data_IF_172915374458
#
_entry.id   IF_172915374458
#
_cell.length_a   1.000
_cell.length_b   1.000
_cell.length_c   1.000
_cell.angle_alpha   90.00
_cell.angle_beta   90.00
_cell.angle_gamma   90.00
#
_symmetry.space_group_name_H-M   'P 1'
#
loop_
_entity.id
_entity.type
_entity.pdbx_description
1 polymer ?
#
# COMPACT_ATOMS: atom_id res chain seq x y z
N UNK A 1 -25.53 28.00 17.27
CA UNK A 1 -25.01 27.63 16.81
C UNK A 1 -24.64 25.80 17.05
N UNK A 2 -24.79 25.74 15.65
CA UNK A 2 -25.11 23.68 15.44
C UNK A 2 -24.19 23.40 15.23
N UNK A 3 -23.35 22.72 16.59
CA UNK A 3 -21.78 21.88 16.41
C UNK A 3 -22.25 21.25 14.95
N UNK A 4 -21.32 21.12 14.13
CA UNK A 4 -21.48 20.62 12.77
C UNK A 4 -20.32 19.35 13.44
N UNK A 5 -20.99 18.04 13.40
CA UNK A 5 -20.82 16.25 14.32
C UNK A 5 -19.70 16.05 13.12
N UNK A 6 -18.58 16.33 13.35
CA UNK A 6 -17.72 16.13 12.18
C UNK A 6 -17.85 14.22 12.19
N UNK A 7 -18.02 13.71 11.09
CA UNK A 7 -18.42 11.65 11.09
C UNK A 7 -17.37 10.94 12.14
N UNK A 8 -17.44 10.85 12.81
CA UNK A 8 -16.30 9.75 13.49
C UNK A 8 -16.33 8.60 13.10
N UNK A 9 -15.37 8.34 12.81
CA UNK A 9 -15.00 6.96 11.97
C UNK A 9 -14.99 6.24 12.70
N UNK A 10 -15.12 4.76 12.11
CA UNK A 10 -15.72 3.79 12.91
C UNK A 10 -14.10 2.62 12.98
N UNK A 11 -12.83 3.04 12.78
CA UNK A 11 -11.59 2.93 12.78
C UNK A 11 -11.08 3.89 13.16
N UNK A 12 -10.01 3.61 14.08
CA UNK A 12 -9.01 4.49 14.41
C UNK A 12 -7.87 4.93 13.62
N UNK A 13 -7.34 3.55 13.25
CA UNK A 13 -5.54 3.09 12.69
C UNK A 13 -6.19 2.20 11.48
N UNK A 14 -5.79 2.54 10.30
CA UNK A 14 -5.86 1.78 9.33
C UNK A 14 -4.67 1.43 8.57
N UNK A 15 -4.43 -0.09 7.98
CA UNK A 15 -3.45 0.17 7.07
C UNK A 15 -3.85 -0.04 5.83
N UNK A 16 -3.54 0.55 4.48
CA UNK A 16 -4.29 0.67 2.86
C UNK A 16 -2.98 0.25 2.47
N UNK A 17 -3.15 -0.56 1.69
CA UNK A 17 -2.28 -1.39 0.80
C UNK A 17 -2.82 -1.33 -0.84
N UNK A 18 -2.14 -0.47 -1.56
CA UNK A 18 -2.07 0.28 -3.38
C UNK A 18 -1.49 -0.80 -3.68
N UNK A 19 -2.01 -1.22 -4.98
CA UNK A 19 -1.43 -1.73 -5.98
C UNK A 19 -0.30 -0.82 -6.54
N UNK A 20 0.75 -0.90 -6.92
CA UNK A 20 1.78 -0.16 -8.11
C UNK A 20 1.17 0.15 -9.42
N UNK A 21 0.18 -1.00 -10.01
CA UNK A 21 -0.57 -0.70 -11.03
C UNK A 21 -1.47 0.55 -11.05
N UNK A 22 -2.05 0.72 -9.61
CA UNK A 22 -2.66 2.00 -9.14
C UNK A 22 -2.09 3.67 -9.69
N UNK A 23 -0.77 3.53 -10.06
CA UNK A 23 0.06 4.68 -9.76
C UNK A 23 0.13 4.74 -11.43
N UNK A 24 0.23 4.01 -12.24
CA UNK A 24 1.04 4.03 -13.85
C UNK A 24 -0.55 4.81 -14.63
N UNK A 25 -2.06 5.07 -13.92
CA UNK A 25 -3.16 5.00 -14.49
C UNK A 25 -3.69 4.63 -15.64
N UNK A 26 -3.37 5.10 -17.27
CA UNK A 26 -4.29 4.21 -18.12
C UNK A 26 -2.68 4.24 -18.70
N UNK A 27 -1.57 4.37 -18.71
CA UNK A 27 -0.18 4.09 -18.76
C UNK A 27 -0.01 2.53 -19.56
N UNK A 28 0.66 2.11 -20.14
CA UNK A 28 1.33 0.69 -19.90
C UNK A 28 2.22 0.54 -18.70
N UNK A 29 2.94 1.27 -18.25
CA UNK A 29 4.04 1.43 -17.23
C UNK A 29 4.40 2.81 -16.88
N UNK A 30 5.21 2.83 -16.08
CA UNK A 30 5.80 3.59 -15.20
C UNK A 30 4.88 5.00 -14.00
N UNK A 31 4.77 6.23 -13.87
CA UNK A 31 3.80 6.89 -13.01
C UNK A 31 3.07 7.56 -13.57
N UNK A 32 1.77 8.09 -13.98
CA UNK A 32 0.84 9.48 -13.80
C UNK A 32 0.60 9.99 -12.70
N UNK A 33 0.92 11.46 -12.83
CA UNK A 33 1.02 12.35 -11.54
C UNK A 33 -0.75 12.47 -11.23
N UNK A 34 -1.67 12.23 -12.27
CA UNK A 34 -2.79 12.18 -11.86
C UNK A 34 -3.16 11.10 -11.30
N UNK A 35 -3.33 10.35 -11.34
CA UNK A 35 -3.29 9.01 -10.13
C UNK A 35 -2.73 9.17 -9.12
N UNK A 36 -1.86 9.42 -9.08
CA UNK A 36 -1.01 9.61 -7.47
C UNK A 36 -1.94 10.73 -7.11
N UNK A 37 -1.95 12.30 -7.68
CA UNK A 37 -2.92 12.94 -7.01
C UNK A 37 -4.00 12.62 -6.64
N UNK A 38 -4.96 11.47 -7.82
CA UNK A 38 -6.31 11.25 -6.75
C UNK A 38 -6.12 10.51 -5.55
N UNK A 39 -5.47 9.60 -5.31
CA UNK A 39 -5.07 8.42 -4.92
C UNK A 39 -4.51 9.37 -3.25
N UNK A 40 -3.90 10.34 -3.70
CA UNK A 40 -3.27 11.48 -2.34
C UNK A 40 -4.75 12.04 -1.78
N UNK A 41 -5.58 12.50 -2.66
CA UNK A 41 -6.30 13.35 -2.35
C UNK A 41 -7.54 12.09 -1.71
N UNK A 42 -7.54 11.20 -1.73
CA UNK A 42 -8.73 10.01 -1.04
C UNK A 42 -7.87 9.92 0.13
N UNK A 43 -6.50 9.97 0.36
CA UNK A 43 -6.02 9.52 1.70
C UNK A 43 -6.46 10.68 2.26
N UNK A 44 -6.03 11.96 1.75
CA UNK A 44 -6.38 13.20 2.58
C UNK A 44 -8.15 13.30 3.37
N UNK A 45 -8.49 12.74 2.66
CA UNK A 45 -9.84 12.57 3.00
C UNK A 45 -10.17 11.47 4.22
N UNK A 46 -9.83 10.25 4.63
CA UNK A 46 -9.26 9.37 5.42
C UNK A 46 -8.88 10.26 6.62
N UNK A 47 -7.88 10.69 6.80
CA UNK A 47 -6.44 11.51 7.41
C UNK A 47 -7.94 12.15 8.02
N UNK A 48 -8.45 13.24 7.26
CA UNK A 48 -9.48 14.51 7.94
C UNK A 48 -10.75 13.69 8.78
N UNK A 49 -10.89 12.52 8.91
CA UNK A 49 -11.72 11.94 9.71
C UNK A 49 -11.53 11.86 10.97
N UNK A 50 -9.68 12.40 11.00
CA UNK A 50 -9.24 11.87 12.22
C UNK A 50 -8.35 9.83 12.13
N UNK A 51 -8.42 9.40 11.38
CA UNK A 51 -7.69 7.99 11.22
C UNK A 51 -6.51 8.04 11.14
N UNK A 52 -5.69 7.89 11.81
CA UNK A 52 -4.33 7.25 11.51
C UNK A 52 -3.85 5.84 10.30
N UNK A 53 -3.31 6.88 9.33
CA UNK A 53 -3.08 5.69 7.79
C UNK A 53 -1.43 5.73 7.72
N UNK A 54 -1.48 3.99 7.59
CA UNK A 54 -0.31 3.77 7.52
C UNK A 54 -0.82 3.13 5.54
N UNK A 55 0.52 3.41 5.15
CA UNK A 55 0.14 2.85 3.71
C UNK A 55 1.62 1.79 2.75
N UNK A 56 0.70 0.97 2.48
CA UNK A 56 1.77 -0.13 1.47
C UNK A 56 1.56 -0.07 0.13
N UNK A 57 3.25 0.17 -0.57
CA UNK A 57 2.73 0.30 -1.94
C UNK A 57 3.47 -0.41 -2.68
N UNK A 58 2.80 -1.32 -3.92
CA UNK A 58 3.47 -2.13 -4.41
C UNK A 58 4.32 -1.61 -5.82
N UNK A 59 5.32 -2.34 -6.45
CA UNK A 59 6.02 -1.65 -7.40
C UNK A 59 5.65 -1.89 -8.85
N UNK A 60 4.80 -2.98 -9.43
CA UNK A 60 4.21 -3.57 -10.22
C UNK A 60 4.34 -2.95 -11.50
N UNK A 61 3.91 -1.09 -11.18
CA UNK A 61 4.08 -0.10 -12.57
C UNK A 61 5.37 -0.28 -12.84
N UNK A 62 6.25 -0.16 -12.38
CA UNK A 62 7.61 -0.18 -12.12
C UNK A 62 8.43 -1.37 -12.66
N UNK A 63 8.46 -1.98 -12.31
CA UNK A 63 9.52 -3.55 -11.85
C UNK A 63 8.35 -4.73 -11.64
N UNK A 64 8.35 -6.13 -12.67
CA UNK A 64 7.85 -7.27 -11.91
C UNK A 64 9.03 -8.40 -11.97
N UNK A 65 9.18 -8.65 -10.89
CA UNK A 65 10.22 -9.45 -10.54
C UNK A 65 9.79 -11.26 -11.10
N UNK A 66 9.06 -11.44 -11.12
CA UNK A 66 8.05 -12.55 -11.88
C UNK A 66 8.36 -13.01 -13.54
N UNK A 67 8.12 -11.63 -13.88
CA UNK A 67 8.73 -11.73 -15.46
C UNK A 67 10.42 -11.58 -16.02
N UNK A 68 10.57 -10.99 -14.93
CA UNK A 68 12.27 -10.52 -15.32
C UNK A 68 13.02 -12.11 -14.68
N UNK A 69 13.04 -12.50 -13.76
CA UNK A 69 13.43 -14.18 -13.41
C UNK A 69 12.95 -14.73 -15.17
N UNK A 70 12.22 -14.97 -15.81
CA UNK A 70 11.62 -15.80 -16.76
C UNK A 70 12.71 -15.49 -17.60
N UNK A 71 13.38 -14.27 -17.77
CA UNK A 71 14.30 -13.87 -18.40
C UNK A 71 15.88 -13.95 -18.57
N UNK A 72 15.95 -14.79 -16.92
CA UNK A 72 17.48 -15.07 -16.65
C UNK A 72 17.76 -14.62 -15.40
N UNK A 73 17.34 -13.20 -15.01
CA UNK A 73 17.85 -12.53 -13.49
C UNK A 73 17.68 -13.74 -12.61
N UNK A 74 18.57 -13.91 -11.66
CA UNK A 74 18.50 -14.60 -10.38
C UNK A 74 17.11 -13.56 -9.88
N UNK A 75 15.96 -14.53 -9.37
CA UNK A 75 14.67 -13.90 -8.39
C UNK A 75 15.00 -13.44 -6.92
N UNK A 76 16.18 -13.24 -6.28
CA UNK A 76 17.01 -12.44 -5.39
C UNK A 76 16.85 -10.96 -6.18
N UNK A 77 17.26 -11.09 -6.64
CA UNK A 77 17.80 -10.06 -7.56
C UNK A 77 17.10 -9.39 -7.80
N UNK A 78 15.68 -9.73 -8.86
CA UNK A 78 14.84 -9.39 -9.22
C UNK A 78 13.62 -8.67 -8.70
N UNK A 79 13.32 -9.60 -7.15
CA UNK A 79 12.69 -9.08 -6.05
C UNK A 79 13.48 -7.59 -5.25
N UNK A 80 14.59 -7.25 -5.26
CA UNK A 80 15.06 -6.55 -4.46
C UNK A 80 15.55 -5.08 -5.75
N UNK A 81 15.43 -5.89 -6.69
CA UNK A 81 14.69 -4.42 -7.85
C UNK A 81 13.47 -3.97 -7.72
N UNK A 82 12.47 -5.00 -7.85
CA UNK A 82 11.27 -5.16 -7.12
C UNK A 82 10.86 -3.98 -5.71
N UNK A 83 11.45 -4.42 -4.87
CA UNK A 83 11.92 -3.52 -3.65
C UNK A 83 12.60 -1.99 -3.94
N UNK A 84 12.89 -1.72 -4.86
CA UNK A 84 13.42 -0.59 -5.06
C UNK A 84 12.30 0.04 -6.14
N UNK A 85 11.75 -0.37 -6.66
CA UNK A 85 10.46 -0.15 -6.88
C UNK A 85 9.18 0.55 -6.07
N UNK A 86 8.88 0.06 -5.40
CA UNK A 86 8.41 -0.08 -4.69
C UNK A 86 9.08 1.72 -3.49
N UNK A 87 10.14 1.79 -3.48
CA UNK A 87 10.48 3.15 -2.90
C UNK A 87 10.65 4.33 -3.71
N UNK A 88 10.79 4.24 -5.14
CA UNK A 88 10.07 5.10 -5.86
C UNK A 88 8.71 5.54 -5.80
N UNK A 89 7.89 4.59 -6.24
CA UNK A 89 6.47 4.67 -5.46
C UNK A 89 5.85 5.93 -4.28
N UNK A 90 6.87 4.97 -3.72
CA UNK A 90 6.64 5.83 -1.91
C UNK A 90 6.97 7.04 -1.57
N UNK A 91 8.25 7.21 -2.81
CA UNK A 91 8.98 8.81 -2.60
C UNK A 91 8.08 9.94 -3.02
N UNK A 92 7.17 9.98 -4.09
CA UNK A 92 6.48 9.92 -5.12
C UNK A 92 4.99 10.44 -4.05
N UNK A 93 4.87 9.32 -3.90
CA UNK A 93 3.54 9.60 -2.96
C UNK A 93 3.93 10.26 -1.69
N UNK A 94 5.16 10.17 -0.95
CA UNK A 94 5.23 11.23 -0.09
C UNK A 94 5.26 12.87 -0.75
N UNK A 95 6.02 12.93 -1.54
CA UNK A 95 6.05 13.79 -2.14
C UNK A 95 4.58 14.62 -2.91
N UNK A 96 3.86 13.84 -3.16
CA UNK A 96 2.33 14.12 -3.78
C UNK A 96 1.41 14.48 -2.41
N UNK A 97 1.61 13.77 -1.17
CA UNK A 97 0.97 14.29 -0.17
C UNK A 97 1.35 15.17 0.74
N UNK A 98 2.23 15.45 0.77
CA UNK A 98 3.30 16.81 1.34
C UNK A 98 2.70 17.66 0.39
N UNK A 99 3.01 18.39 -0.29
CA UNK A 99 3.16 19.23 -0.89
C UNK A 99 2.03 19.58 -1.88
N UNK A 100 1.19 18.80 -2.46
CA UNK A 100 -0.36 19.11 -3.33
C UNK A 100 -1.45 19.05 -2.55
N UNK A 101 -1.47 18.08 -1.71
CA UNK A 101 -2.55 18.13 -0.69
C UNK A 101 -2.44 18.29 0.98
N UNK A 102 -1.59 19.18 1.29
CA UNK A 102 -0.96 19.24 2.85
C UNK A 102 -1.17 18.20 3.99
N UNK A 103 -0.21 16.95 3.25
CA UNK A 103 -0.80 15.67 4.81
C UNK A 103 0.50 15.44 5.05
N UNK A 104 1.07 15.45 6.57
CA UNK A 104 2.69 15.09 6.62
C UNK A 104 2.67 13.38 6.73
N UNK A 105 4.13 13.30 5.83
CA UNK A 105 3.84 11.73 5.27
C UNK A 105 5.14 11.69 5.81
N UNK A 106 5.28 10.30 6.41
CA UNK A 106 7.00 10.01 6.37
C UNK A 106 7.23 8.68 5.60
N UNK A 107 7.93 8.47 5.15
CA UNK A 107 8.70 6.88 4.33
C UNK A 107 9.62 6.29 5.45
N UNK A 108 9.28 5.06 5.53
CA UNK A 108 9.83 4.05 6.53
C UNK A 108 9.97 3.15 5.72
N UNK A 109 11.43 2.72 5.43
CA UNK A 109 11.83 1.62 4.16
C UNK A 109 12.81 0.38 4.83
N UNK A 110 11.91 -1.04 4.57
CA UNK A 110 12.80 -1.91 4.98
C UNK A 110 13.87 -2.36 5.17
N UNK A 111 15.02 -1.86 3.61
CA UNK A 111 15.85 -1.92 3.49
C UNK A 111 16.69 -0.08 3.83
N UNK A 112 17.75 -0.08 3.95
CA UNK A 112 18.68 0.96 4.26
C UNK A 112 18.79 1.74 3.38
N UNK A 113 18.06 3.02 3.32
CA UNK A 113 18.31 4.29 2.36
C UNK A 113 18.37 5.27 3.04
N UNK A 114 19.26 5.83 3.75
CA UNK A 114 19.18 6.85 5.08
C UNK A 114 18.82 8.15 3.97
N UNK A 115 19.25 8.36 2.82
CA UNK A 115 19.23 9.84 2.55
C UNK A 115 18.05 10.10 1.56
N UNK A 116 16.76 8.79 1.57
CA UNK A 116 15.87 9.21 1.24
C UNK A 116 14.49 8.90 1.98
N UNK A 117 14.86 7.77 3.05
CA UNK A 117 14.04 7.60 3.86
C UNK A 117 14.31 7.33 5.12
N UNK A 118 13.19 7.07 6.25
CA UNK A 118 13.81 6.82 7.50
C UNK A 118 14.07 5.22 7.57
N UNK A 119 15.14 4.39 8.25
CA UNK A 119 14.82 3.04 8.18
C UNK A 119 13.48 2.40 9.27
N UNK A 120 12.56 1.36 8.91
CA UNK A 120 11.75 0.88 9.39
C UNK A 120 11.89 0.88 10.67
N UNK A 121 11.90 1.29 11.57
CA UNK A 121 11.26 0.41 13.52
C UNK A 121 9.97 0.61 13.53
N UNK A 122 8.95 -0.41 14.29
CA UNK A 122 8.22 -0.46 14.83
C UNK A 122 7.26 0.89 15.49
N UNK A 123 8.02 1.10 16.38
CA UNK A 123 7.75 2.05 17.68
C UNK A 123 8.10 3.62 17.30
N UNK A 124 8.80 3.61 16.03
CA UNK A 124 8.94 4.92 15.48
C UNK A 124 7.76 5.32 14.40
N UNK A 125 6.99 4.11 13.86
CA UNK A 125 5.86 4.08 13.00
C UNK A 125 4.86 4.52 13.95
N UNK A 126 4.72 3.68 14.68
CA UNK A 126 3.55 3.73 15.75
C UNK A 126 3.38 5.19 16.05
N UNK A 127 4.83 5.60 16.57
CA UNK A 127 4.74 7.17 16.74
C UNK A 127 4.45 7.93 15.64
N UNK A 128 4.70 8.56 14.45
CA UNK A 128 4.33 9.01 13.75
C UNK A 128 2.72 9.11 13.38
N UNK A 129 2.27 7.37 13.47
CA UNK A 129 0.74 7.60 12.94
C UNK A 129 0.09 8.34 14.06
N UNK A 130 0.46 8.22 15.70
CA UNK A 130 0.11 8.93 16.72
C UNK A 130 0.03 10.23 16.85
N UNK A 131 1.36 11.11 15.69
CA UNK A 131 1.53 12.54 15.78
C UNK A 131 0.37 12.90 14.66
N UNK A 132 -0.64 12.26 13.95
CA UNK A 132 -1.41 12.36 12.86
C UNK A 132 -0.50 12.52 11.36
N UNK A 133 0.30 11.90 11.27
CA UNK A 133 1.18 11.57 9.85
C UNK A 133 0.53 10.44 9.33
N UNK A 134 0.92 10.40 8.25
CA UNK A 134 0.92 9.06 7.02
C UNK A 134 2.29 8.55 6.95
N UNK A 135 2.12 7.61 7.19
CA UNK A 135 3.31 6.62 7.17
C UNK A 135 3.23 5.81 5.84
N UNK A 136 4.15 5.57 5.45
CA UNK A 136 4.30 4.94 3.80
C UNK A 136 5.51 3.61 3.59
N UNK A 137 5.38 2.32 3.78
CA UNK A 137 5.71 1.51 4.14
C UNK A 137 6.92 1.04 3.12
N UNK A 138 7.59 1.32 2.50
CA UNK A 138 8.78 0.51 1.28
C UNK A 138 9.37 -0.23 1.82
N UNK A 139 9.85 -0.75 0.68
CA UNK A 139 10.66 -2.34 0.55
C UNK A 139 10.18 -3.43 0.86
N UNK A 140 8.69 -3.36 1.10
CA UNK A 140 8.06 -4.59 1.89
C UNK A 140 8.39 -4.80 3.14
N UNK A 141 8.86 -6.04 3.29
CA UNK A 141 9.35 -6.73 4.27
C UNK A 141 11.12 -6.38 4.48
N UNK A 142 11.83 -6.22 3.59
CA UNK A 142 13.45 -6.22 3.37
C UNK A 142 14.15 -7.69 3.13
N UNK A 143 13.03 -8.72 2.53
CA UNK A 143 13.72 -10.00 2.12
C UNK A 143 13.45 -10.55 0.68
N UNK A 144 13.86 -11.12 -0.34
CA UNK A 144 13.28 -11.54 -1.42
C UNK A 144 12.18 -12.89 -0.91
N UNK A 145 11.32 -13.01 -2.19
CA UNK A 145 10.53 -14.15 -2.21
C UNK A 145 9.46 -13.75 -1.45
N UNK A 146 8.90 -12.70 -0.91
CA UNK A 146 7.58 -12.27 -0.30
C UNK A 146 6.78 -11.20 -1.36
N UNK A 147 5.59 -11.09 -0.80
CA UNK A 147 4.90 -9.83 -2.36
C UNK A 147 4.58 -9.16 -0.93
N UNK A 148 4.26 -7.71 -1.29
CA UNK A 148 3.64 -6.87 -0.86
C UNK A 148 2.08 -7.25 -0.27
N UNK A 149 1.24 -7.64 -0.49
CA UNK A 149 0.44 -8.29 0.40
C UNK A 149 0.69 -9.10 2.08
N UNK A 150 1.79 -9.74 1.71
CA UNK A 150 2.82 -10.73 2.81
C UNK A 150 2.90 -9.32 3.76
N UNK A 151 3.98 -8.21 3.20
CA UNK A 151 4.09 -6.82 3.96
C UNK A 151 3.35 -6.57 4.76
N UNK A 152 2.28 -6.19 3.79
CA UNK A 152 0.57 -5.59 4.39
C UNK A 152 0.38 -6.16 5.72
N UNK A 153 0.19 -7.68 5.46
CA UNK A 153 -0.64 -8.01 6.62
C UNK A 153 0.22 -7.95 7.75
N UNK A 154 1.39 -8.04 7.28
CA UNK A 154 2.49 -8.29 9.21
C UNK A 154 2.73 -6.57 8.91
N UNK A 155 2.82 -5.65 8.60
CA UNK A 155 2.47 -4.29 9.19
C UNK A 155 1.26 -3.89 10.04
N UNK A 156 0.46 -4.55 8.90
CA UNK A 156 -0.49 -4.27 9.70
C UNK A 156 -0.87 -4.68 10.87
N UNK A 157 -0.55 -6.30 11.65
CA UNK A 157 0.13 -6.57 13.03
C UNK A 157 0.67 -5.66 13.56
N UNK A 158 2.08 -5.37 13.22
CA UNK A 158 2.78 -4.56 13.89
C UNK A 158 2.29 -3.26 14.27
N UNK A 159 1.44 -2.66 13.19
CA UNK A 159 1.12 -0.88 13.76
C UNK A 159 -0.22 -1.19 14.33
N UNK A 160 -0.37 -2.13 15.08
CA UNK A 160 -2.05 -2.59 15.80
C UNK A 160 -3.07 -1.76 14.87
N UNK A 161 -3.47 -2.12 13.63
CA UNK A 161 -4.31 -1.81 12.65
C UNK A 161 -5.48 -2.39 13.30
N UNK A 162 -6.58 -1.95 12.85
CA UNK A 162 -7.64 -2.56 13.16
C UNK A 162 -8.32 -2.85 12.12
N UNK A 163 -7.66 -2.52 10.68
CA UNK A 163 -8.18 -2.65 9.64
C UNK A 163 -7.03 -2.86 8.30
N UNK A 164 -7.46 -3.95 7.21
CA UNK A 164 -6.14 -3.73 6.43
C UNK A 164 -7.01 -3.93 5.24
N UNK A 165 -7.37 -2.43 4.28
CA UNK A 165 -7.81 -2.45 3.05
C UNK A 165 -7.11 -2.92 2.05
N UNK A 166 -7.35 -3.92 1.33
CA UNK A 166 -6.32 -4.14 0.46
C UNK A 166 -7.23 -3.55 -1.46
N UNK A 167 -6.45 -2.67 -2.30
CA UNK A 167 -7.07 -1.58 -3.32
C UNK A 167 -6.26 -2.63 -4.35
N UNK A 168 -6.92 -2.97 -4.94
CA UNK A 168 -6.59 -4.31 -6.49
C UNK A 168 -6.80 -3.61 -7.40
N UNK A 169 -6.01 -3.80 -8.77
CA UNK A 169 -6.05 -3.34 -9.83
C UNK A 169 -7.35 -4.31 -10.74
N UNK A 170 -8.40 -3.39 -11.24
CA UNK A 170 -9.16 -4.10 -12.02
C UNK A 170 -10.27 -5.53 -11.52
N UNK A 171 -10.20 -5.52 -9.89
CA UNK A 171 -11.04 -6.29 -9.33
C UNK A 171 -11.64 -6.35 -8.08
N UNK A 172 -12.67 -5.48 -8.01
CA UNK A 172 -13.51 -4.92 -7.02
C UNK A 172 -14.01 -6.03 -5.45
N UNK A 173 -13.04 -6.88 -5.53
CA UNK A 173 -13.08 -7.86 -4.61
C UNK A 173 -12.55 -9.28 -4.48
N UNK A 174 -13.14 -10.11 -3.49
CA UNK A 174 -12.03 -11.68 -3.67
C UNK A 174 -13.30 -12.26 -4.29
N UNK A 175 -12.73 -13.14 -5.11
CA UNK A 175 -13.64 -14.22 -6.28
C UNK A 175 -13.46 -15.42 -5.48
N UNK A 176 -14.71 -16.44 -5.69
CA UNK A 176 -14.41 -17.72 -5.66
C UNK A 176 -13.44 -18.48 -6.83
N UNK A 177 -12.85 -18.03 -7.50
CA UNK A 177 -11.59 -17.97 -8.78
C UNK A 177 -11.69 -16.82 -9.42
N UNK A 178 -10.42 -16.87 -10.53
CA UNK A 178 -9.52 -15.67 -10.62
C UNK A 178 -11.01 -14.88 -11.73
N UNK A 179 -11.53 -13.88 -11.78
CA UNK A 179 -12.66 -13.81 -12.79
C UNK A 179 -12.26 -13.41 -13.91
N UNK A 180 -10.71 -12.76 -14.14
CA UNK A 180 -10.71 -13.00 -15.42
C UNK A 180 -10.43 -14.12 -16.28
N UNK A 181 -10.43 -15.41 -15.35
CA UNK A 181 -10.13 -16.96 -16.57
C UNK A 181 -11.58 -17.51 -16.19
N UNK A 182 -12.61 -17.24 -15.63
CA UNK A 182 -13.86 -17.74 -15.07
C UNK A 182 -14.92 -16.79 -14.89
N UNK A 183 -15.58 -16.75 -16.22
CA UNK A 183 -16.52 -16.29 -15.99
C UNK A 183 -17.82 -16.34 -14.99
N UNK A 184 -17.94 -17.74 -14.97
CA UNK A 184 -18.54 -18.54 -13.66
C UNK A 184 -18.15 -17.87 -12.23
N UNK A 185 -17.31 -17.01 -11.87
CA UNK A 185 -16.15 -16.22 -10.56
C UNK A 185 -17.46 -15.86 -10.19
N UNK A 186 -17.64 -15.93 -8.87
CA UNK A 186 -18.75 -15.79 -7.79
C UNK A 186 -17.85 -14.39 -6.87
N UNK A 187 -18.67 -12.93 -6.22
CA UNK A 187 -17.70 -12.50 -5.31
C UNK A 187 -18.71 -12.35 -4.17
N UNK A 188 -17.29 -13.22 -3.43
CA UNK A 188 -17.37 -13.02 -1.94
C UNK A 188 -17.58 -11.36 -0.88
N UNK A 189 -19.00 -11.96 -0.30
CA UNK A 189 -18.86 -9.95 0.01
C UNK A 189 -18.24 -10.83 1.47
N UNK A 190 -18.13 -11.79 2.01
CA UNK A 190 -17.46 -12.17 3.44
C UNK A 190 -17.12 -13.21 3.23
N UNK A 191 -15.81 -13.89 3.38
CA UNK A 191 -15.30 -15.21 3.72
C UNK A 191 -14.42 -15.17 5.21
N UNK A 192 -14.35 -16.18 6.01
CA UNK A 192 -13.60 -16.41 6.88
C UNK A 192 -12.33 -16.43 6.86
N UNK A 193 -11.51 -16.31 7.91
CA UNK A 193 -9.48 -16.79 7.54
C UNK A 193 -10.01 -18.49 7.59
N UNK A 194 -10.39 -18.61 8.13
CA UNK A 194 -10.80 -20.70 8.04
C UNK A 194 -11.27 -21.29 6.74
N UNK A 195 -11.95 -20.02 6.40
CA UNK A 195 -12.68 -20.71 4.72
C UNK A 195 -11.53 -20.74 3.20
N UNK A 196 -11.35 -19.35 3.75
CA UNK A 196 -9.98 -19.03 2.66
C UNK A 196 -8.94 -20.17 2.89
N UNK A 197 -8.44 -20.32 3.99
CA UNK A 197 -7.55 -21.17 3.95
C UNK A 197 -7.44 -22.94 3.29
N UNK A 198 -8.99 -22.92 3.10
CA UNK A 198 -9.16 -24.25 2.85
C UNK A 198 -9.71 -24.50 1.54
N UNK A 199 -9.76 -23.25 0.73
CA UNK A 199 -9.97 -23.51 -0.60
C UNK A 199 -8.50 -22.72 -1.04
#
# INVERSE_FOLDING_TARGET
MVKSQTPTSKYKRILLKLSGESFKGDQDYGIDQRAVSYISGEIKKIVQLGVEVGVVVGGGNIWRGSEASVEGMERAVADYVGMLATVMNSMILQSTLENSVNVDTRVLSAIDIRQISETYIRRRAIRHLEKGRVVIFAAGIGNPYMTTDTASALRAIEIDSQVLIMAKYNVDGVYSSDPNKNPDAKKLSHISYMEALND
#
